data_IF_569307377382
#
_entry.id   IF_569307377382
#
_cell.length_a   1.000
_cell.length_b   1.000
_cell.length_c   1.000
_cell.angle_alpha   90.00
_cell.angle_beta   90.00
_cell.angle_gamma   90.00
#
_symmetry.space_group_name_H-M   'P 1'
#
loop_
_entity.id
_entity.type
_entity.pdbx_description
1 polymer ?
#
# COMPACT_ATOMS: atom_id res chain seq x y z
N UNK A 1 12.29 -4.79 32.20
CA UNK A 1 12.41 -4.30 30.73
C UNK A 1 11.13 -4.66 30.40
N UNK A 2 10.14 -3.95 29.82
CA UNK A 2 9.01 -4.45 29.07
C UNK A 2 9.15 -4.62 27.89
N UNK A 3 8.94 -6.08 27.31
CA UNK A 3 9.19 -6.73 26.34
C UNK A 3 8.91 -5.84 24.56
N UNK A 4 9.29 -5.69 23.95
CA UNK A 4 8.79 -4.91 22.74
C UNK A 4 7.33 -5.30 22.44
N UNK A 5 6.86 -6.83 23.10
CA UNK A 5 5.47 -6.69 22.70
C UNK A 5 4.66 -6.47 23.23
N UNK A 6 5.32 -6.36 24.76
CA UNK A 6 3.91 -5.36 25.77
C UNK A 6 3.89 -3.70 25.32
N UNK A 7 4.86 -3.14 24.83
CA UNK A 7 5.16 -1.83 24.73
C UNK A 7 4.30 -1.79 23.24
N UNK A 8 4.37 -2.38 22.19
CA UNK A 8 3.60 -2.78 21.21
C UNK A 8 1.58 -2.96 21.90
N UNK A 9 1.89 -3.81 22.69
CA UNK A 9 0.44 -4.24 22.98
C UNK A 9 -0.22 -2.77 23.65
N UNK A 10 0.52 -2.13 24.80
CA UNK A 10 -0.02 -1.16 25.31
C UNK A 10 -0.33 0.65 24.47
N UNK A 11 0.40 0.64 23.84
CA UNK A 11 0.51 1.88 23.03
C UNK A 11 -0.68 1.44 21.34
N UNK A 12 -0.63 0.38 21.38
CA UNK A 12 -2.20 -0.12 20.03
C UNK A 12 -3.40 -0.10 20.65
N UNK A 13 -3.61 -0.63 21.90
CA UNK A 13 -4.83 -0.87 23.04
C UNK A 13 -6.26 0.81 22.51
N UNK A 14 -5.14 1.53 23.25
CA UNK A 14 -5.85 2.60 23.39
C UNK A 14 -6.01 3.65 22.06
N UNK A 15 -5.12 3.54 20.58
CA UNK A 15 -5.39 3.90 20.19
C UNK A 15 -6.54 2.99 18.59
N UNK A 16 -6.08 1.68 18.70
CA UNK A 16 -6.52 0.54 18.14
C UNK A 16 -8.02 -0.02 18.26
N UNK A 17 -8.88 0.83 19.92
CA UNK A 17 -9.80 0.16 20.05
C UNK A 17 -11.30 0.63 19.48
N UNK A 18 -10.78 1.64 18.41
CA UNK A 18 -11.65 2.11 17.42
C UNK A 18 -11.31 1.20 16.01
N UNK A 19 -10.60 0.51 15.78
CA UNK A 19 -10.27 -0.54 14.66
C UNK A 19 -10.65 -2.26 14.71
N UNK A 20 -11.07 -2.82 14.01
CA UNK A 20 -11.32 -4.25 13.43
C UNK A 20 -10.42 -4.47 13.01
N UNK A 21 -9.54 -5.86 13.60
CA UNK A 21 -8.43 -6.58 12.82
C UNK A 21 -9.44 -7.78 12.91
N UNK A 22 -8.52 -8.75 11.65
CA UNK A 22 -8.46 -9.91 12.16
C UNK A 22 -7.86 -10.93 13.34
N UNK A 23 -9.28 -11.94 13.66
CA UNK A 23 -8.80 -11.75 15.06
C UNK A 23 -7.56 -12.38 15.72
N UNK A 24 -6.52 -12.54 14.94
CA UNK A 24 -5.16 -13.58 14.98
C UNK A 24 -4.27 -13.05 13.71
N UNK A 25 -3.18 -11.88 14.23
CA UNK A 25 -2.31 -11.49 13.00
C UNK A 25 -1.35 -12.41 13.56
N UNK A 26 -0.44 -13.17 12.32
CA UNK A 26 1.02 -14.22 12.09
C UNK A 26 2.13 -12.89 11.75
N UNK A 27 3.04 -13.44 12.88
CA UNK A 27 4.44 -12.50 12.82
C UNK A 27 5.76 -13.52 12.11
N UNK A 28 6.01 -13.20 10.94
CA UNK A 28 6.85 -14.60 9.82
C UNK A 28 8.21 -13.82 10.29
N UNK A 29 8.93 -14.45 10.87
CA UNK A 29 10.85 -13.81 11.27
C UNK A 29 11.48 -14.47 9.82
N UNK A 30 11.89 -13.68 9.09
CA UNK A 30 13.06 -13.82 7.78
C UNK A 30 14.28 -13.37 7.67
N UNK A 31 15.14 -14.28 6.89
CA UNK A 31 16.47 -13.19 6.22
C UNK A 31 16.50 -12.08 5.87
N UNK A 32 15.34 -11.90 5.04
CA UNK A 32 14.63 -10.58 4.18
C UNK A 32 15.10 -10.90 2.69
N UNK A 33 15.86 -11.75 2.35
CA UNK A 33 16.62 -11.98 0.97
C UNK A 33 15.50 -12.12 -0.16
N UNK A 34 13.81 -12.62 0.37
CA UNK A 34 12.75 -13.32 -0.68
C UNK A 34 12.16 -11.96 -1.64
N UNK A 35 12.17 -10.78 -0.18
CA UNK A 35 11.80 -9.41 -1.18
C UNK A 35 12.47 -8.24 -0.91
N UNK A 36 13.91 -8.30 -1.26
CA UNK A 36 14.93 -7.07 -1.00
C UNK A 36 14.98 -6.62 0.61
N UNK A 37 15.07 -7.10 1.31
CA UNK A 37 14.90 -6.80 2.57
C UNK A 37 13.88 -6.08 3.40
N UNK A 38 12.79 -5.98 2.71
CA UNK A 38 11.84 -5.04 2.96
C UNK A 38 10.47 -6.25 4.01
N UNK A 39 9.42 -5.59 4.65
CA UNK A 39 8.76 -6.17 5.24
C UNK A 39 7.80 -6.08 4.50
N UNK A 40 6.45 -7.18 4.50
CA UNK A 40 5.58 -7.24 3.82
C UNK A 40 4.17 -8.00 4.35
N UNK A 41 3.18 -8.11 3.88
CA UNK A 41 1.69 -8.52 4.26
C UNK A 41 1.55 -9.74 3.01
N UNK A 42 1.22 -10.73 3.74
CA UNK A 42 0.69 -11.97 3.02
C UNK A 42 -0.45 -12.15 3.68
N UNK A 43 -1.73 -12.59 3.04
CA UNK A 43 -2.82 -13.45 2.57
C UNK A 43 -3.73 -12.05 3.98
N UNK A 44 -4.79 -11.95 4.83
CA UNK A 44 -5.29 -11.04 5.73
C UNK A 44 -5.07 -10.97 6.96
N UNK A 45 -4.23 -11.79 7.48
CA UNK A 45 -3.34 -11.43 8.60
C UNK A 45 -1.85 -11.74 8.83
N UNK A 46 -0.97 -11.96 7.94
CA UNK A 46 0.34 -12.32 7.91
C UNK A 46 1.34 -11.13 7.64
N UNK A 47 2.01 -10.69 8.59
CA UNK A 47 2.96 -9.87 8.59
C UNK A 47 4.51 -10.89 8.61
N UNK A 48 5.20 -10.53 6.96
CA UNK A 48 6.82 -11.03 6.91
C UNK A 48 7.93 -9.80 7.41
N UNK A 49 8.47 -10.38 8.39
CA UNK A 49 9.23 -9.41 8.61
C UNK A 49 10.94 -10.30 8.70
N UNK A 50 11.69 -9.62 8.08
CA UNK A 50 13.35 -9.52 7.89
C UNK A 50 13.76 -9.54 9.24
N UNK A 51 14.91 -9.98 10.05
CA UNK A 51 15.39 -9.80 11.15
C UNK A 51 16.72 -8.96 11.10
N UNK A 52 16.96 -8.10 9.79
CA UNK A 52 17.58 -6.92 9.91
C UNK A 52 16.99 -5.62 10.79
N UNK A 53 15.47 -6.03 10.18
CA UNK A 53 14.68 -4.54 10.52
C UNK A 53 14.65 -4.59 11.90
N UNK A 54 14.61 -5.54 12.45
CA UNK A 54 14.21 -5.40 14.04
C UNK A 54 15.42 -5.25 14.64
N UNK A 55 16.82 -5.14 14.25
CA UNK A 55 17.86 -5.26 14.75
C UNK A 55 18.20 -3.63 14.15
N UNK A 56 17.87 -3.10 13.37
CA UNK A 56 17.97 -1.96 13.25
C UNK A 56 17.01 -0.47 13.49
N UNK A 57 15.96 -1.23 14.89
CA UNK A 57 15.35 0.04 15.68
C UNK A 57 14.12 -0.07 15.07
N UNK A 58 13.94 -0.25 13.11
CA UNK A 58 12.74 0.44 12.90
C UNK A 58 11.35 -0.25 13.00
N UNK A 59 11.66 -1.66 13.80
CA UNK A 59 10.33 -2.59 13.89
C UNK A 59 9.20 -1.84 14.65
N UNK A 60 9.17 -0.80 15.21
CA UNK A 60 7.88 -0.13 15.80
C UNK A 60 7.14 0.10 14.50
N UNK A 61 7.86 1.35 13.53
CA UNK A 61 7.73 2.01 12.58
C UNK A 61 7.01 1.11 11.23
N UNK A 62 7.91 0.21 10.80
CA UNK A 62 7.51 -0.71 9.95
C UNK A 62 6.45 -2.01 10.16
N UNK A 63 6.27 -2.28 11.61
CA UNK A 63 5.02 -3.13 12.38
C UNK A 63 3.93 -2.14 11.98
N UNK A 64 4.04 -0.90 12.50
CA UNK A 64 2.57 0.03 12.44
C UNK A 64 1.90 -0.23 11.05
N UNK A 65 3.08 0.46 9.84
CA UNK A 65 2.80 0.40 8.71
C UNK A 65 2.35 -0.87 7.87
N UNK A 66 3.03 -2.27 8.53
CA UNK A 66 2.37 -3.37 8.17
C UNK A 66 1.01 -3.81 8.31
N UNK A 67 0.92 -3.41 9.69
CA UNK A 67 -0.27 -3.39 10.76
C UNK A 67 -1.63 -2.80 9.76
N UNK A 68 -1.01 -1.20 9.45
CA UNK A 68 -2.37 -0.78 8.35
C UNK A 68 -2.85 -1.26 7.43
N UNK A 69 -1.84 -2.09 6.74
CA UNK A 69 -2.39 -2.69 5.05
C UNK A 69 -2.98 -4.08 5.75
N UNK A 70 -2.78 -4.70 7.07
CA UNK A 70 -4.19 -5.83 7.33
C UNK A 70 -5.24 -4.79 7.78
N UNK A 71 -5.46 -4.14 8.14
CA UNK A 71 -6.42 -3.37 8.57
C UNK A 71 -7.39 -2.82 7.74
N UNK A 72 -6.30 -2.36 6.75
CA UNK A 72 -7.12 -1.66 5.51
C UNK A 72 -7.65 -1.84 4.57
N UNK A 73 -7.16 -3.70 4.70
CA UNK A 73 -7.76 -4.59 3.67
C UNK A 73 -8.97 -5.56 4.19
N UNK A 74 -8.85 -5.53 5.52
CA UNK A 74 -10.17 -6.26 5.79
C UNK A 74 -11.88 -5.74 6.37
N UNK A 75 -12.70 -6.89 5.50
CA UNK A 75 -14.22 -6.59 4.94
C UNK A 75 -14.49 -5.59 5.63
N UNK A 76 -14.78 -5.79 7.00
CA UNK A 76 -15.33 -5.01 8.28
C UNK A 76 -15.28 -3.53 8.59
N UNK A 77 -13.61 -2.97 7.75
CA UNK A 77 -13.44 -1.34 7.83
C UNK A 77 -13.73 -0.75 6.29
N UNK A 78 -14.16 -1.23 5.83
CA UNK A 78 -14.83 -0.83 4.44
C UNK A 78 -15.21 0.93 4.57
N UNK A 79 -16.07 1.16 5.56
CA UNK A 79 -16.67 2.35 5.74
C UNK A 79 -15.74 3.28 6.24
N UNK A 80 -15.27 2.99 7.11
CA UNK A 80 -13.81 3.85 7.58
C UNK A 80 -12.89 4.13 6.75
N UNK A 81 -12.63 3.18 6.52
CA UNK A 81 -11.37 3.45 4.99
C UNK A 81 -11.94 4.50 3.89
N UNK A 82 -12.94 3.94 3.38
CA UNK A 82 -13.98 4.99 2.14
C UNK A 82 -14.28 6.31 3.18
N UNK A 83 -14.55 6.85 4.65
CA UNK A 83 -13.77 7.95 5.47
C UNK A 83 -12.59 8.93 4.91
N UNK A 84 -11.85 8.32 5.60
CA UNK A 84 -10.17 8.36 5.55
C UNK A 84 -9.68 8.50 3.87
N UNK A 85 -10.43 7.70 3.10
CA UNK A 85 -9.99 8.19 2.20
C UNK A 85 -10.27 9.82 1.21
N UNK A 86 -11.91 9.90 1.32
CA UNK A 86 -12.30 10.85 1.32
C UNK A 86 -11.94 12.26 2.38
N UNK A 87 -11.03 12.05 3.31
CA UNK A 87 -10.91 13.27 3.98
C UNK A 87 -9.47 13.64 3.45
N UNK A 88 -9.00 13.08 2.53
CA UNK A 88 -7.55 13.38 1.57
C UNK A 88 -8.18 13.37 0.01
N UNK A 89 -9.87 13.89 -0.50
CA UNK A 89 -9.39 14.36 -1.70
C UNK A 89 -9.92 12.32 -2.59
N UNK A 90 -10.00 11.81 -1.90
CA UNK A 90 -10.17 10.63 -2.76
C UNK A 90 -11.19 10.26 -2.67
N UNK A 91 -12.40 9.82 -4.05
CA UNK A 91 -13.13 9.36 -3.96
C UNK A 91 -13.35 7.29 -3.93
N UNK A 92 -14.33 6.75 -3.92
CA UNK A 92 -14.95 5.54 -4.34
C UNK A 92 -15.33 5.32 -6.09
N UNK A 93 -14.50 4.62 -6.87
CA UNK A 93 -14.86 4.62 -8.26
C UNK A 93 -16.34 4.08 -8.17
N UNK A 94 -17.28 4.69 -8.99
CA UNK A 94 -18.82 4.22 -8.74
C UNK A 94 -19.39 2.70 -9.43
N UNK A 95 -19.77 1.86 -9.38
CA UNK A 95 -19.99 0.68 -10.18
C UNK A 95 -18.88 -0.36 -10.03
N UNK A 96 -19.30 -1.88 -10.15
CA UNK A 96 -18.75 -2.82 -10.71
C UNK A 96 -17.63 -2.51 -11.87
N UNK A 97 -17.83 -1.42 -12.52
CA UNK A 97 -17.06 -1.39 -13.74
C UNK A 97 -15.28 -1.31 -13.22
N UNK A 98 -14.91 -2.27 -13.66
CA UNK A 98 -13.40 -2.93 -13.58
C UNK A 98 -13.23 -1.72 -14.72
N UNK A 99 -11.95 -0.66 -14.23
CA UNK A 99 -11.12 0.42 -15.25
C UNK A 99 -10.23 -0.63 -15.70
N UNK A 100 -10.38 -0.94 -17.09
CA UNK A 100 -9.45 -1.30 -17.68
C UNK A 100 -8.16 -0.95 -17.68
N UNK A 101 -7.57 -1.58 -17.19
CA UNK A 101 -6.08 -0.95 -16.97
C UNK A 101 -5.59 -1.00 -18.67
N UNK A 102 -4.71 -0.01 -19.10
CA UNK A 102 -4.17 -0.13 -20.58
C UNK A 102 -3.66 -1.22 -20.57
N UNK A 103 -3.96 -1.47 -21.77
CA UNK A 103 -3.30 -2.78 -22.28
C UNK A 103 -1.25 -2.71 -22.84
N UNK A 104 -1.63 -1.59 -23.27
CA UNK A 104 0.12 -0.94 -23.33
C UNK A 104 0.93 -0.77 -22.12
N UNK A 105 0.09 -1.23 -21.16
CA UNK A 105 1.02 -0.44 -20.11
C UNK A 105 1.05 -1.54 -18.81
N UNK A 106 0.21 -2.68 -19.16
CA UNK A 106 -0.11 -3.99 -18.58
C UNK A 106 1.29 -4.90 -18.43
N UNK A 107 2.20 -5.01 -18.88
CA UNK A 107 3.47 -5.38 -19.07
C UNK A 107 4.29 -4.90 -18.23
N UNK A 108 4.50 -3.25 -17.76
CA UNK A 108 5.09 -2.63 -17.07
C UNK A 108 4.68 -2.27 -15.74
N UNK A 109 3.23 -2.87 -15.82
CA UNK A 109 2.63 -2.37 -14.59
C UNK A 109 3.16 -3.20 -13.15
N UNK A 110 3.71 -2.81 -11.92
CA UNK A 110 3.93 -3.31 -10.58
C UNK A 110 2.64 -3.37 -10.03
N UNK A 111 2.28 -5.00 -9.28
CA UNK A 111 1.62 -5.09 -8.36
C UNK A 111 2.04 -4.42 -7.19
N UNK A 112 1.56 -3.34 -6.88
CA UNK A 112 1.47 -2.75 -5.31
C UNK A 112 1.00 -3.60 -4.21
N UNK A 113 1.23 -3.81 -2.91
CA UNK A 113 0.93 -4.96 -2.05
C UNK A 113 -0.76 -4.54 -1.82
N UNK A 114 -0.66 -2.60 -1.41
CA UNK A 114 -1.59 -1.86 -1.65
C UNK A 114 -2.87 -2.22 -2.74
N UNK A 115 -2.66 -2.94 -4.17
CA UNK A 115 -2.89 -3.18 -5.36
C UNK A 115 -4.33 -3.32 -5.55
N UNK A 116 -4.35 -4.35 -4.54
CA UNK A 116 -6.24 -4.44 -4.91
C UNK A 116 -6.93 -3.48 -4.02
N UNK A 117 -6.68 -2.56 -4.12
CA UNK A 117 -7.66 -1.08 -3.90
C UNK A 117 -7.29 -0.16 -4.87
N UNK A 118 -6.03 0.39 -5.60
CA UNK A 118 -6.06 0.96 -6.62
C UNK A 118 -6.53 1.09 -7.77
N UNK A 119 -7.40 0.12 -7.93
CA UNK A 119 -8.45 0.72 -9.10
C UNK A 119 -9.64 1.08 -8.46
N UNK A 120 -9.98 1.03 -7.08
CA UNK A 120 -10.94 1.48 -6.71
C UNK A 120 -11.75 3.06 -5.69
N UNK A 121 -10.45 3.63 -6.03
CA UNK A 121 -10.50 4.88 -5.84
C UNK A 121 -9.44 5.71 -6.39
N UNK A 122 -10.40 7.08 -6.98
CA UNK A 122 -9.68 8.28 -7.87
C UNK A 122 -9.52 9.23 -7.12
N UNK A 123 -9.15 10.06 -7.59
CA UNK A 123 -9.13 11.50 -7.04
C UNK A 123 -9.08 12.41 -8.57
N UNK A 124 -9.37 14.00 -8.29
CA UNK A 124 -9.93 14.81 -9.18
C UNK A 124 -8.29 15.95 -9.38
N UNK A 125 -8.20 15.98 -10.69
CA UNK A 125 -6.78 16.58 -10.41
C UNK A 125 -7.11 17.12 -11.69
N UNK A 126 -6.38 18.40 -11.88
CA UNK A 126 -5.98 18.88 -13.30
C UNK A 126 -4.80 19.24 -13.86
N UNK A 127 -4.35 19.13 -15.09
CA UNK A 127 -3.12 18.98 -15.59
C UNK A 127 -2.60 20.34 -15.73
N UNK A 128 -1.29 20.17 -15.32
CA UNK A 128 -0.65 21.98 -15.08
C UNK A 128 -0.56 22.48 -15.83
N UNK A 129 -0.49 21.55 -17.01
CA UNK A 129 -0.11 22.92 -18.34
C UNK A 129 -1.60 22.55 -19.34
N UNK A 130 -2.81 22.35 -18.75
CA UNK A 130 -3.62 22.70 -19.34
C UNK A 130 -4.65 24.13 -19.13
N UNK A 131 -4.52 24.16 -20.26
CA UNK A 131 -5.21 25.85 -19.87
C UNK A 131 -7.13 25.52 -20.10
N UNK A 132 -7.07 24.19 -20.42
CA UNK A 132 -8.78 24.25 -20.50
C UNK A 132 -9.37 23.98 -19.26
N UNK A 133 -8.76 24.09 -17.84
CA UNK A 133 -9.25 23.90 -16.79
C UNK A 133 -9.91 22.89 -16.21
N UNK A 134 -9.68 21.50 -17.83
CA UNK A 134 -10.59 20.28 -17.34
C UNK A 134 -9.98 19.65 -15.96
N UNK A 135 -10.89 18.84 -15.44
CA UNK A 135 -10.70 17.90 -14.49
C UNK A 135 -10.71 16.67 -14.45
N UNK A 136 -10.03 15.93 -14.30
CA UNK A 136 -9.85 14.19 -14.81
C UNK A 136 -9.98 13.82 -12.80
N UNK A 137 -10.57 12.73 -13.39
CA UNK A 137 -10.44 11.46 -12.53
C UNK A 137 -9.19 10.78 -12.51
N UNK A 138 -8.33 10.86 -11.70
CA UNK A 138 -6.86 9.84 -11.94
C UNK A 138 -6.94 8.60 -10.80
N UNK A 139 -5.72 7.76 -10.51
CA UNK A 139 -6.21 6.63 -10.05
C UNK A 139 -3.90 6.71 -9.80
N UNK A 140 -3.35 6.52 -8.75
CA UNK A 140 -2.36 6.34 -8.65
C UNK A 140 -1.47 5.09 -9.13
N UNK A 141 -0.81 4.89 -9.91
CA UNK A 141 -0.77 3.81 -10.11
C UNK A 141 1.20 3.49 -10.37
N UNK A 142 1.72 2.38 -10.35
CA UNK A 142 3.17 2.23 -10.13
C UNK A 142 3.50 1.03 -11.80
N UNK A 143 4.59 1.81 -12.25
CA UNK A 143 4.94 1.47 -13.75
C UNK A 143 6.48 1.48 -13.05
N UNK A 144 6.62 0.04 -14.01
CA UNK A 144 8.86 -0.18 -14.11
C UNK A 144 9.44 0.74 -14.91
N UNK A 145 10.11 1.56 -14.40
CA UNK A 145 10.91 2.34 -15.29
C UNK A 145 11.98 1.47 -16.35
N UNK A 146 12.76 0.11 -15.83
CA UNK A 146 13.22 -0.22 -17.35
C UNK A 146 13.14 -2.00 -16.58
N UNK A 147 13.43 -3.16 -17.69
CA UNK A 147 14.34 -3.78 -17.11
C UNK A 147 15.21 -4.16 -15.94
N UNK A 148 14.71 -5.38 -15.31
CA UNK A 148 15.85 -5.72 -14.03
C UNK A 148 17.23 -6.08 -14.59
N UNK A 149 18.29 -4.94 -13.78
CA UNK A 149 19.53 -5.05 -13.97
C UNK A 149 20.10 -4.80 -13.01
N UNK A 150 21.26 -6.26 -12.41
CA UNK A 150 21.70 -6.17 -11.02
C UNK A 150 23.27 -5.13 -11.82
N UNK A 151 23.74 -4.89 -12.92
CA UNK A 151 24.88 -4.00 -12.45
C UNK A 151 24.41 -2.42 -12.67
N UNK A 152 22.95 -2.20 -12.65
CA UNK A 152 22.54 -1.05 -12.66
C UNK A 152 21.97 -0.58 -11.22
N UNK A 153 21.20 -1.64 -10.00
CA UNK A 153 20.91 -1.92 -9.10
C UNK A 153 20.10 -3.12 -8.70
N UNK A 154 20.56 -3.14 -7.51
CA UNK A 154 20.07 -4.71 -6.91
C UNK A 154 18.46 -4.52 -6.19
N UNK A 155 18.12 -2.64 -5.71
CA UNK A 155 17.46 -2.08 -4.97
C UNK A 155 16.14 -2.04 -6.03
N UNK A 156 15.48 -3.22 -5.49
CA UNK A 156 13.71 -3.30 -6.25
C UNK A 156 13.20 -1.27 -6.79
N UNK A 157 13.41 -0.57 -5.58
CA UNK A 157 12.46 0.68 -5.49
C UNK A 157 13.09 1.90 -6.69
N UNK A 158 14.51 1.32 -7.11
CA UNK A 158 15.28 2.14 -8.71
C UNK A 158 14.57 1.83 -9.38
N UNK A 159 13.52 0.62 -9.54
CA UNK A 159 12.85 0.49 -10.83
C UNK A 159 11.23 1.10 -11.16
N UNK A 160 10.91 1.33 -9.69
CA UNK A 160 9.82 2.11 -9.89
C UNK A 160 9.51 3.46 -10.17
N UNK A 161 8.33 3.60 -11.06
CA UNK A 161 7.78 5.38 -11.16
C UNK A 161 6.44 5.16 -10.89
N UNK A 162 6.20 6.38 -9.73
CA UNK A 162 4.96 6.60 -9.51
C UNK A 162 4.69 7.32 -10.26
N UNK A 163 2.96 7.29 -10.96
CA UNK A 163 2.35 8.04 -11.92
C UNK A 163 0.81 8.34 -11.66
N UNK A 164 0.50 8.53 -12.15
CA UNK A 164 -1.29 8.82 -12.33
C UNK A 164 -1.87 8.46 -13.46
N UNK A 165 -3.17 7.17 -13.80
CA UNK A 165 -3.69 7.00 -14.72
C UNK A 165 -5.03 7.82 -14.68
N UNK A 166 -5.67 8.41 -15.56
CA UNK A 166 -6.37 9.29 -16.23
C UNK A 166 -7.37 7.94 -16.40
N UNK A 167 -8.99 8.44 -15.65
CA UNK A 167 -9.52 7.51 -15.92
C UNK A 167 -10.84 7.61 -16.71
N UNK A 168 -10.74 8.56 -17.43
CA UNK A 168 -12.20 9.11 -17.98
C UNK A 168 -11.75 10.13 -19.25
N UNK A 169 -10.66 9.54 -19.70
CA UNK A 169 -10.38 10.00 -21.12
C UNK A 169 -11.08 8.95 -22.14
#
# INVERSE_FOLDING_TARGET
MTSCIEFINTTCQEKLNLLTYPPQIYVVLTNGKGESNAAYCRNENVIVMPIGIIRGGLIRKVFVHELFHIWSKWHSNLITRNELYASIGYRKIPGEKSIEFPVSLEKIKISNPDAPLVLKYYIELKKLRDRTEKIYKCTPILLASRNFDPQFSTNFFDYLKATTLILDD
#
